data_IF_970548075192
#
_entry.id   IF_970548075192
#
_cell.length_a   1.000
_cell.length_b   1.000
_cell.length_c   1.000
_cell.angle_alpha   90.00
_cell.angle_beta   90.00
_cell.angle_gamma   90.00
#
_symmetry.space_group_name_H-M   'P 1'
#
loop_
_entity.id
_entity.type
_entity.pdbx_description
1 polymer ?
#
# COMPACT_ATOMS: atom_id res chain seq x y z
N UNK A 1 9.53 -18.76 -21.86
CA UNK A 1 9.31 -17.09 -21.21
C UNK A 1 9.50 -15.93 -21.70
N UNK A 2 11.43 -16.30 -21.73
CA UNK A 2 12.09 -14.92 -22.01
C UNK A 2 11.45 -14.30 -23.65
N UNK A 3 11.19 -14.86 -24.54
CA UNK A 3 10.65 -14.51 -26.28
C UNK A 3 9.83 -13.18 -25.56
N UNK A 4 8.49 -13.86 -25.04
CA UNK A 4 7.21 -12.97 -24.58
C UNK A 4 7.71 -11.77 -23.90
N UNK A 5 8.34 -12.12 -22.56
CA UNK A 5 8.49 -10.97 -21.59
C UNK A 5 9.46 -10.06 -22.27
N UNK A 6 10.18 -10.19 -23.33
CA UNK A 6 11.59 -9.29 -24.30
C UNK A 6 10.26 -8.20 -24.98
N UNK A 7 9.61 -9.04 -25.74
CA UNK A 7 8.66 -8.40 -26.31
C UNK A 7 7.10 -7.34 -25.30
N UNK A 8 6.98 -8.40 -24.53
CA UNK A 8 6.40 -7.01 -23.10
C UNK A 8 7.01 -5.82 -22.97
N UNK A 9 8.17 -5.87 -22.74
CA UNK A 9 9.22 -4.81 -22.07
C UNK A 9 9.45 -4.13 -23.41
N UNK A 10 9.58 -4.07 -24.27
CA UNK A 10 9.41 -3.57 -25.80
C UNK A 10 7.67 -2.40 -26.14
N UNK A 11 6.40 -3.32 -25.31
CA UNK A 11 5.77 -2.36 -25.65
C UNK A 11 5.99 -1.34 -24.95
N UNK A 12 6.05 -1.63 -23.57
CA UNK A 12 5.77 -0.90 -22.80
C UNK A 12 6.60 0.83 -22.89
N UNK A 13 5.34 1.34 -21.81
CA UNK A 13 5.78 3.15 -21.78
C UNK A 13 7.68 3.32 -20.69
N UNK A 14 8.17 4.12 -20.99
CA UNK A 14 9.65 4.56 -20.14
C UNK A 14 9.06 4.51 -18.59
N UNK A 15 7.82 4.82 -18.40
CA UNK A 15 7.02 4.71 -16.88
C UNK A 15 6.24 3.79 -16.70
N UNK A 16 6.03 2.54 -17.48
CA UNK A 16 5.23 1.76 -18.00
C UNK A 16 6.04 0.30 -16.60
N UNK A 17 4.75 -0.50 -16.24
CA UNK A 17 5.31 -1.61 -15.43
C UNK A 17 4.41 -2.80 -15.73
N UNK A 18 5.08 -3.90 -15.45
CA UNK A 18 4.52 -5.23 -15.89
C UNK A 18 4.53 -6.06 -14.26
N UNK A 19 3.30 -6.29 -14.18
CA UNK A 19 3.17 -7.73 -13.06
C UNK A 19 3.00 -9.01 -13.39
N UNK A 20 3.74 -9.96 -12.81
CA UNK A 20 3.78 -11.31 -13.80
C UNK A 20 3.52 -12.37 -12.07
N UNK A 21 2.45 -13.16 -11.93
CA UNK A 21 1.97 -13.64 -11.23
C UNK A 21 2.80 -15.25 -11.27
N UNK A 22 3.20 -15.55 -10.24
CA UNK A 22 3.84 -16.88 -10.39
C UNK A 22 3.22 -17.67 -9.09
N UNK A 23 3.87 -19.11 -9.05
CA UNK A 23 3.70 -19.90 -7.47
C UNK A 23 5.18 -19.94 -7.20
N UNK A 24 6.00 -21.08 -6.23
CA UNK A 24 6.83 -21.47 -5.81
C UNK A 24 8.12 -21.77 -6.74
N UNK A 25 7.35 -22.50 -7.33
CA UNK A 25 7.99 -23.74 -8.73
C UNK A 25 8.99 -23.06 -9.19
N UNK A 26 8.61 -21.57 -10.18
CA UNK A 26 9.61 -21.29 -10.82
C UNK A 26 9.62 -19.74 -10.51
N UNK A 27 9.49 -19.41 -8.90
CA UNK A 27 9.61 -18.07 -8.76
C UNK A 27 10.99 -17.08 -8.88
N UNK A 28 12.39 -18.43 -8.31
CA UNK A 28 13.96 -18.08 -8.72
C UNK A 28 14.09 -17.47 -10.28
N UNK A 29 14.05 -18.92 -11.07
CA UNK A 29 13.96 -18.71 -12.37
C UNK A 29 13.27 -17.59 -13.11
N UNK A 30 11.80 -17.40 -12.97
CA UNK A 30 11.12 -16.13 -13.49
C UNK A 30 11.87 -14.55 -13.25
N UNK A 31 12.14 -14.70 -11.63
CA UNK A 31 13.47 -13.77 -11.23
C UNK A 31 14.16 -13.36 -11.37
N UNK A 32 14.84 -13.83 -11.53
CA UNK A 32 16.55 -13.76 -12.28
C UNK A 32 16.50 -13.81 -14.24
N UNK A 33 15.47 -14.28 -14.49
CA UNK A 33 15.09 -13.89 -16.04
C UNK A 33 14.67 -12.76 -16.26
N UNK A 34 13.14 -11.73 -15.18
CA UNK A 34 13.32 -10.62 -14.75
C UNK A 34 14.01 -9.43 -14.94
N UNK A 35 15.25 -9.79 -14.00
CA UNK A 35 16.51 -8.79 -13.89
C UNK A 35 17.19 -8.77 -14.69
N UNK A 36 17.38 -10.08 -15.76
CA UNK A 36 18.11 -9.86 -17.08
C UNK A 36 17.28 -9.01 -18.18
N UNK A 37 16.32 -8.98 -18.12
CA UNK A 37 15.03 -8.10 -19.52
C UNK A 37 15.13 -7.06 -18.93
N UNK A 38 14.69 -6.74 -17.18
CA UNK A 38 14.03 -5.63 -17.49
C UNK A 38 15.30 -4.64 -16.78
N UNK A 39 16.33 -5.39 -16.67
CA UNK A 39 17.37 -4.71 -15.11
C UNK A 39 17.09 -5.29 -13.78
N UNK A 40 18.11 -5.57 -12.97
CA UNK A 40 17.85 -5.90 -11.57
C UNK A 40 17.06 -4.22 -11.27
N UNK A 41 17.82 -3.30 -11.18
CA UNK A 41 17.31 -1.74 -10.63
C UNK A 41 15.84 -1.34 -10.93
N UNK A 42 15.32 -2.15 -12.04
CA UNK A 42 13.96 -1.86 -12.43
C UNK A 42 12.92 -3.07 -11.56
N UNK A 43 13.19 -3.47 -11.18
CA UNK A 43 13.19 -4.30 -9.75
C UNK A 43 12.22 -3.55 -8.97
N UNK A 44 10.84 -3.27 -8.54
CA UNK A 44 9.91 -2.88 -7.79
C UNK A 44 9.91 -3.37 -6.63
N UNK A 45 9.40 -5.16 -6.79
CA UNK A 45 8.73 -5.54 -5.63
C UNK A 45 8.19 -6.81 -5.60
N UNK A 46 8.23 -8.00 -5.04
CA UNK A 46 7.20 -8.85 -5.16
C UNK A 46 6.65 -8.59 -3.90
N UNK A 47 5.23 -8.65 -4.54
CA UNK A 47 4.05 -8.71 -4.11
C UNK A 47 3.43 -10.09 -3.46
N UNK A 48 3.31 -10.35 -1.88
CA UNK A 48 2.47 -11.92 -1.42
C UNK A 48 1.24 -11.67 -1.74
N UNK A 49 0.74 -12.41 -2.15
CA UNK A 49 -0.78 -12.56 -2.51
C UNK A 49 -1.36 -13.83 -1.92
N UNK A 50 -1.82 -13.44 -0.84
CA UNK A 50 -2.78 -14.27 0.25
C UNK A 50 -3.86 -15.30 -1.13
N UNK A 51 -3.09 -16.41 -1.54
CA UNK A 51 -3.90 -17.22 -2.38
C UNK A 51 -5.27 -18.10 -1.74
N UNK A 52 -4.91 -18.18 -0.46
CA UNK A 52 -5.44 -19.89 -0.30
C UNK A 52 -5.79 -18.89 1.83
N UNK A 53 -7.36 -19.09 2.27
CA UNK A 53 -7.23 -18.89 3.63
C UNK A 53 -7.17 -20.39 4.24
N UNK A 54 -7.45 -21.39 3.87
CA UNK A 54 -7.44 -22.77 4.57
C UNK A 54 -5.94 -23.23 4.66
N UNK A 55 -5.52 -23.88 5.75
CA UNK A 55 -4.35 -24.30 6.29
C UNK A 55 -4.32 -26.16 5.79
N UNK A 56 -3.25 -25.92 5.03
CA UNK A 56 -3.33 -28.05 5.08
C UNK A 56 -2.50 -28.40 5.98
N UNK A 57 -3.41 -29.49 6.81
CA UNK A 57 -3.34 -30.20 7.72
C UNK A 57 -2.01 -31.49 7.52
N UNK A 58 -1.60 -31.39 6.16
CA UNK A 58 -1.19 -32.90 5.76
C UNK A 58 0.68 -32.01 4.90
N UNK A 59 0.32 -30.95 5.10
CA UNK A 59 1.97 -29.78 4.67
C UNK A 59 2.61 -29.89 5.94
N UNK A 60 4.07 -30.17 5.38
CA UNK A 60 4.63 -29.88 6.39
C UNK A 60 4.67 -28.24 7.20
N UNK A 61 4.66 -27.33 5.89
CA UNK A 61 4.15 -26.04 5.77
C UNK A 61 3.20 -25.91 5.00
N UNK A 62 1.87 -25.14 5.56
CA UNK A 62 0.51 -24.80 4.53
C UNK A 62 1.14 -23.66 3.41
N UNK A 63 1.53 -24.16 2.24
CA UNK A 63 1.33 -22.92 1.33
C UNK A 63 0.15 -21.96 1.25
N UNK A 64 -0.17 -20.84 1.40
CA UNK A 64 -1.16 -19.92 1.03
C UNK A 64 -1.13 -18.45 0.83
N UNK A 65 0.42 -18.16 -0.08
CA UNK A 65 0.91 -17.75 -0.87
C UNK A 65 1.18 -17.77 -2.41
N UNK A 66 0.79 -16.58 -2.99
CA UNK A 66 1.64 -16.81 -4.42
C UNK A 66 2.42 -15.68 -4.95
N UNK A 67 3.39 -15.54 -5.64
CA UNK A 67 4.51 -14.17 -5.55
C UNK A 67 3.64 -13.26 -6.79
N UNK A 68 3.71 -12.00 -7.04
CA UNK A 68 3.67 -10.85 -8.10
C UNK A 68 4.57 -10.38 -8.09
N UNK A 69 5.61 -10.47 -8.95
CA UNK A 69 7.01 -9.92 -9.08
C UNK A 69 6.24 -8.35 -10.17
N UNK A 70 6.70 -7.48 -9.80
CA UNK A 70 6.34 -5.96 -10.53
C UNK A 70 7.65 -5.72 -10.77
N UNK A 71 7.85 -4.93 -12.46
CA UNK A 71 9.49 -4.13 -12.76
C UNK A 71 8.19 -2.95 -13.54
N UNK A 72 9.62 -2.22 -13.70
CA UNK A 72 9.08 -1.32 -14.07
C UNK A 72 10.09 -1.49 -15.43
N UNK A 73 9.46 -0.50 -16.56
CA UNK A 73 11.10 -0.37 -17.94
C UNK A 73 11.95 0.49 -17.60
N UNK A 74 11.78 1.94 -16.83
CA UNK A 74 12.83 2.49 -16.03
C UNK A 74 12.21 3.56 -14.96
N UNK A 75 12.56 2.53 -13.53
CA UNK A 75 12.86 3.41 -12.76
C UNK A 75 12.79 4.45 -11.63
N UNK A 76 13.33 5.26 -12.75
CA UNK A 76 13.54 6.60 -12.55
C UNK A 76 12.48 7.42 -12.77
N UNK A 77 12.15 7.32 -14.30
CA UNK A 77 11.01 7.27 -14.87
C UNK A 77 9.73 7.44 -14.27
N UNK A 78 9.42 5.88 -13.56
CA UNK A 78 8.18 5.76 -12.88
C UNK A 78 8.28 6.09 -11.47
N UNK A 79 9.34 6.98 -10.85
CA UNK A 79 9.52 7.62 -9.74
C UNK A 79 8.74 8.97 -9.97
N UNK A 80 9.61 9.52 -11.10
CA UNK A 80 9.05 10.89 -11.42
C UNK A 80 7.52 11.42 -11.82
N UNK A 81 6.92 9.83 -12.57
CA UNK A 81 5.85 10.10 -12.61
C UNK A 81 5.06 10.08 -11.99
N UNK A 82 5.01 8.75 -10.33
CA UNK A 82 4.51 8.93 -9.48
C UNK A 82 4.57 10.08 -8.25
N UNK A 83 5.71 10.59 -8.35
CA UNK A 83 5.69 11.99 -7.93
C UNK A 83 4.48 13.06 -8.29
N UNK A 84 4.56 13.25 -9.41
CA UNK A 84 3.75 14.13 -10.46
C UNK A 84 2.46 13.96 -10.23
N UNK A 85 1.90 12.70 -10.73
CA UNK A 85 0.74 12.11 -10.99
C UNK A 85 -0.13 12.08 -9.04
N UNK A 86 1.01 11.16 -8.32
CA UNK A 86 0.58 10.66 -7.05
C UNK A 86 -0.27 9.25 -7.64
N UNK A 87 0.48 8.30 -8.14
CA UNK A 87 0.43 7.15 -8.76
C UNK A 87 0.54 6.11 -7.62
N UNK A 88 0.54 4.59 -7.75
CA UNK A 88 1.19 3.86 -6.99
C UNK A 88 0.07 3.86 -5.75
N UNK A 89 -1.04 4.18 -5.52
CA UNK A 89 -1.61 4.79 -4.57
C UNK A 89 -2.88 4.25 -4.29
N UNK A 90 -3.53 3.32 -3.35
CA UNK A 90 -4.27 2.97 -2.68
C UNK A 90 -5.68 3.83 -2.21
N UNK A 91 -6.56 4.09 -2.94
CA UNK A 91 -7.82 4.65 -2.42
C UNK A 91 -7.95 4.68 -0.87
N UNK A 92 -8.44 5.72 -0.06
CA UNK A 92 -8.41 6.04 1.39
C UNK A 92 -9.60 5.03 1.74
N UNK A 93 -9.30 4.14 2.86
CA UNK A 93 -10.18 3.46 3.65
C UNK A 93 -10.94 4.17 4.56
N UNK A 94 -11.96 5.21 3.95
CA UNK A 94 -12.93 6.30 5.09
C UNK A 94 -13.50 5.94 6.22
N UNK A 95 -13.37 4.00 6.44
CA UNK A 95 -14.45 3.57 7.65
C UNK A 95 -13.67 4.28 9.04
N UNK A 96 -12.33 4.50 8.71
CA UNK A 96 -11.90 5.13 10.23
C UNK A 96 -11.58 6.14 10.49
N UNK A 97 -12.12 7.37 9.54
CA UNK A 97 -12.40 8.67 10.18
C UNK A 97 -13.73 8.94 10.26
N UNK A 98 -13.52 10.08 11.91
CA UNK A 98 -15.04 10.28 12.00
C UNK A 98 -15.21 11.97 12.57
N UNK A 99 -16.34 12.23 12.88
CA UNK A 99 -16.41 13.77 13.25
C UNK A 99 -17.02 13.72 14.60
N UNK A 100 -16.33 13.04 15.58
CA UNK A 100 -16.87 13.37 16.78
C UNK A 100 -17.47 14.78 17.87
N UNK A 101 -16.34 15.48 17.44
CA UNK A 101 -16.11 17.00 17.80
C UNK A 101 -16.75 18.51 17.42
N UNK A 102 -17.22 17.86 15.91
CA UNK A 102 -17.77 18.82 14.80
C UNK A 102 -16.80 19.90 14.37
N UNK A 103 -15.78 19.07 14.27
CA UNK A 103 -14.44 20.19 13.41
C UNK A 103 -14.59 20.91 12.16
N UNK A 104 -14.86 21.63 11.91
CA UNK A 104 -15.50 22.03 10.40
C UNK A 104 -14.51 21.57 9.45
N UNK A 105 -13.07 21.05 9.32
CA UNK A 105 -12.83 20.79 8.71
C UNK A 105 -13.57 18.58 7.81
N UNK A 106 -14.21 18.67 8.91
CA UNK A 106 -14.68 17.13 8.79
C UNK A 106 -14.12 16.38 9.08
N UNK A 107 -14.55 15.08 8.59
CA UNK A 107 -14.27 13.90 9.68
C UNK A 107 -12.39 13.31 9.49
N UNK A 108 -11.59 13.13 10.33
CA UNK A 108 -10.50 12.69 10.70
C UNK A 108 -10.52 11.28 11.70
N UNK A 109 -9.32 11.42 11.50
CA UNK A 109 -8.31 9.88 12.42
C UNK A 109 -7.34 10.28 13.02
N UNK A 110 -7.09 9.22 14.44
CA UNK A 110 -5.54 10.05 15.45
C UNK A 110 -4.59 9.15 14.50
N UNK A 111 -3.78 10.07 14.07
CA UNK A 111 -2.40 9.36 13.73
C UNK A 111 -1.17 10.06 15.21
N UNK A 112 -0.83 8.58 15.54
CA UNK A 112 0.73 8.97 16.38
C UNK A 112 1.74 10.33 15.68
N UNK A 113 1.75 10.89 17.18
CA UNK A 113 2.52 12.40 16.35
C UNK A 113 4.16 12.17 16.24
N UNK A 114 4.38 10.87 16.55
CA UNK A 114 6.17 10.73 16.76
C UNK A 114 6.23 9.89 14.98
N UNK A 115 7.76 9.82 15.35
CA UNK A 115 7.95 9.59 14.12
C UNK A 115 9.66 8.63 14.54
N UNK A 116 9.92 7.56 13.64
CA UNK A 116 11.29 7.05 13.73
C UNK A 116 12.37 8.00 13.67
N UNK A 117 13.31 7.75 13.82
CA UNK A 117 15.11 8.33 13.65
C UNK A 117 15.49 9.59 14.22
N UNK A 118 15.81 9.47 15.62
CA UNK A 118 15.69 10.55 16.62
C UNK A 118 16.44 11.67 16.22
N UNK A 119 15.83 12.72 15.83
CA UNK A 119 16.08 14.01 15.89
C UNK A 119 16.30 15.24 16.46
N UNK A 120 17.46 15.56 16.91
CA UNK A 120 17.67 16.75 18.55
C UNK A 120 16.76 17.80 18.09
N UNK A 121 16.74 18.38 16.72
CA UNK A 121 15.66 19.98 16.97
C UNK A 121 13.99 19.31 17.41
N UNK A 122 13.76 17.77 16.82
CA UNK A 122 12.27 16.99 17.21
C UNK A 122 12.17 16.80 18.51
N UNK A 123 13.36 16.55 19.22
CA UNK A 123 13.16 16.13 20.55
C UNK A 123 12.94 17.32 21.54
N UNK A 124 11.34 17.55 21.96
CA UNK A 124 11.11 18.44 22.76
C UNK A 124 10.16 18.17 23.72
N UNK A 125 10.27 18.30 24.95
CA UNK A 125 8.93 17.97 25.92
C UNK A 125 8.05 18.97 25.62
N UNK A 126 6.47 17.96 25.61
CA UNK A 126 5.08 18.52 25.11
C UNK A 126 4.39 18.60 26.45
N UNK A 127 4.00 19.78 27.11
CA UNK A 127 3.32 19.64 28.50
C UNK A 127 1.72 19.59 27.42
N UNK A 128 0.55 18.36 28.13
CA UNK A 128 -0.02 18.32 28.04
C UNK A 128 -1.27 19.47 28.77
N UNK A 129 -2.18 20.51 27.95
CA UNK A 129 -2.56 21.48 28.76
C UNK A 129 -3.94 21.16 29.42
N UNK A 130 -4.48 19.61 29.15
CA UNK A 130 -5.62 19.10 30.11
C UNK A 130 -5.43 18.82 31.83
N UNK A 131 -3.82 18.22 31.72
CA UNK A 131 -3.48 17.36 33.35
C UNK A 131 -2.01 17.60 33.03
N UNK A 132 -1.45 18.80 32.55
CA UNK A 132 0.03 19.83 33.14
C UNK A 132 0.96 18.06 32.80
N UNK A 133 0.63 17.40 32.19
CA UNK A 133 1.37 15.85 32.15
C UNK A 133 2.39 16.46 31.24
N UNK A 134 3.66 16.12 31.50
CA UNK A 134 5.13 16.64 30.03
C UNK A 134 4.94 14.90 29.77
N UNK A 135 4.94 15.25 28.05
CA UNK A 135 5.52 13.57 27.21
C UNK A 135 6.95 14.41 27.14
N UNK A 136 7.64 13.30 26.59
CA UNK A 136 8.98 13.32 25.88
C UNK A 136 8.10 12.00 24.46
N UNK A 137 8.81 12.08 23.31
CA UNK A 137 8.69 11.26 22.54
C UNK A 137 9.30 9.79 23.01
N UNK A 138 8.69 8.38 22.42
CA UNK A 138 8.92 7.18 23.00
C UNK A 138 10.50 6.80 23.11
N UNK A 139 11.31 6.08 23.33
CA UNK A 139 12.67 5.76 23.20
C UNK A 139 12.69 5.51 21.80
N UNK A 140 14.04 5.93 21.37
CA UNK A 140 13.90 5.79 19.64
C UNK A 140 12.77 5.95 18.83
N UNK A 141 12.57 7.43 19.12
CA UNK A 141 11.42 8.14 17.85
C UNK A 141 11.85 10.01 18.71
N UNK A 142 11.17 10.65 17.46
CA UNK A 142 11.19 11.84 17.72
C UNK A 142 9.94 12.44 17.68
N UNK A 143 9.65 13.83 17.45
CA UNK A 143 8.45 14.22 17.30
C UNK A 143 7.98 14.53 15.77
N UNK A 144 7.04 14.73 14.81
CA UNK A 144 6.86 15.29 13.43
C UNK A 144 7.45 16.21 13.09
N UNK A 145 7.43 17.15 14.17
CA UNK A 145 6.94 18.57 13.86
C UNK A 145 8.28 19.63 14.97
N UNK A 146 8.73 20.54 14.34
CA UNK A 146 9.80 21.03 15.34
C UNK A 146 8.55 21.81 16.38
N UNK A 147 9.00 22.57 17.73
CA UNK A 147 8.03 22.97 18.39
C UNK A 147 7.34 24.36 18.29
N UNK A 148 8.01 25.19 17.47
CA UNK A 148 7.33 25.82 16.98
C UNK A 148 5.97 25.72 15.57
N UNK A 149 6.05 24.56 14.70
CA UNK A 149 4.93 23.72 14.74
C UNK A 149 3.88 23.42 15.05
N UNK A 150 4.45 22.75 16.13
CA UNK A 150 3.60 21.96 17.19
C UNK A 150 2.53 23.37 17.71
N UNK A 151 3.14 24.29 18.08
CA UNK A 151 2.69 25.38 18.05
C UNK A 151 1.56 25.47 17.53
N UNK A 152 1.96 26.03 16.64
CA UNK A 152 0.74 25.85 15.37
C UNK A 152 -0.02 25.10 15.08
N UNK A 153 0.05 23.62 15.77
CA UNK A 153 -0.65 22.96 15.63
C UNK A 153 -1.82 22.45 16.38
N UNK A 154 -1.35 23.27 17.38
CA UNK A 154 -2.24 23.26 18.61
C UNK A 154 -3.63 24.12 18.32
N UNK A 155 -2.86 25.45 17.99
CA UNK A 155 -3.66 26.75 18.08
C UNK A 155 -4.69 26.44 16.96
N UNK A 156 -4.46 25.92 15.85
CA UNK A 156 -5.26 25.19 14.92
C UNK A 156 -6.51 24.02 15.17
N UNK A 157 -6.24 23.67 16.41
CA UNK A 157 -6.81 21.95 17.02
C UNK A 157 -6.91 21.08 16.25
N UNK A 158 -5.45 21.02 15.93
CA UNK A 158 -4.63 19.76 15.26
C UNK A 158 -4.33 18.57 16.49
N UNK A 159 -3.96 19.06 17.46
CA UNK A 159 -3.51 18.57 18.13
C UNK A 159 -4.66 17.61 19.07
N UNK A 160 -4.28 16.44 19.15
CA UNK A 160 -5.48 15.96 20.26
C UNK A 160 -4.21 15.35 21.56
N UNK A 161 -5.36 14.76 22.84
CA UNK A 161 -4.38 13.86 23.40
C UNK A 161 -5.37 12.78 24.05
N UNK A 162 -5.29 12.20 22.85
CA UNK A 162 -6.63 10.81 23.14
C UNK A 162 -7.76 10.89 23.36
N UNK A 163 -8.46 9.87 23.51
CA UNK A 163 -10.07 10.05 23.45
C UNK A 163 -10.01 10.35 24.74
N UNK A 164 -9.82 10.45 26.22
CA UNK A 164 -9.95 10.83 27.64
C UNK A 164 -8.91 12.13 27.49
N UNK A 165 -8.63 12.69 26.89
CA UNK A 165 -7.42 14.33 26.61
C UNK A 165 -6.66 14.04 28.04
N UNK A 166 -5.95 12.75 28.37
CA UNK A 166 -4.89 12.53 28.89
C UNK A 166 -3.39 11.76 28.53
N UNK A 167 -3.91 12.13 27.16
CA UNK A 167 -2.34 10.76 26.59
C UNK A 167 -1.55 11.67 26.36
N UNK A 168 -0.96 10.53 25.18
CA UNK A 168 0.25 11.79 24.55
C UNK A 168 -0.33 12.40 23.06
N UNK A 169 0.09 13.54 22.92
CA UNK A 169 0.02 13.94 21.41
C UNK A 169 -0.40 13.30 20.75
N UNK A 170 -0.93 13.73 19.78
CA UNK A 170 -1.53 12.83 18.31
C UNK A 170 -2.16 13.74 18.17
N UNK A 171 -1.96 13.73 16.25
CA UNK A 171 -2.70 14.40 15.36
C UNK A 171 -3.56 14.29 14.34
N UNK A 172 -4.43 15.00 14.31
CA UNK A 172 -5.58 15.01 13.13
C UNK A 172 -5.07 14.49 12.06
N UNK A 173 -5.45 13.71 11.53
CA UNK A 173 -5.39 13.35 10.69
C UNK A 173 -6.69 13.55 9.68
N UNK A 174 -7.18 14.49 8.63
CA UNK A 174 -8.76 14.75 8.05
C UNK A 174 -8.62 13.81 6.49
N UNK A 175 -9.78 13.13 6.46
CA UNK A 175 -10.17 12.45 5.73
C UNK A 175 -9.93 13.04 4.31
N UNK A 176 -10.20 14.66 3.86
CA UNK A 176 -9.61 15.17 2.52
C UNK A 176 -8.53 15.03 2.38
N UNK A 177 -7.49 15.73 3.50
CA UNK A 177 -5.72 15.27 3.29
C UNK A 177 -5.63 13.82 2.48
N UNK A 178 -6.22 12.81 3.54
CA UNK A 178 -5.88 11.49 3.42
C UNK A 178 -6.32 10.78 2.29
N UNK A 179 -7.86 11.05 1.62
CA UNK A 179 -8.28 10.96 -0.02
C UNK A 179 -6.66 11.59 -0.68
N UNK A 180 -6.59 12.70 -0.44
CA UNK A 180 -6.04 13.52 -1.81
C UNK A 180 -4.33 12.82 -1.93
N UNK A 181 -3.78 12.44 -0.75
CA UNK A 181 -2.33 11.43 -0.70
C UNK A 181 -2.78 10.31 -1.00
N UNK A 182 -3.69 9.46 -0.96
CA UNK A 182 -4.05 7.81 -0.73
C UNK A 182 -3.03 6.95 -0.07
N UNK A 183 -3.56 5.90 0.27
CA UNK A 183 -2.16 4.99 0.89
C UNK A 183 -1.44 4.06 -0.01
N UNK A 184 -0.50 3.90 0.63
CA UNK A 184 0.58 3.84 -0.13
C UNK A 184 0.63 2.00 0.49
N UNK A 185 0.40 1.03 -1.14
CA UNK A 185 0.34 -0.35 -1.02
C UNK A 185 1.34 -1.05 0.24
N UNK A 186 0.67 -2.09 0.80
CA UNK A 186 1.41 -3.22 1.53
C UNK A 186 2.00 -4.36 0.79
N UNK A 187 3.44 -4.86 0.82
CA UNK A 187 4.21 -5.76 -0.08
C UNK A 187 3.13 -6.94 0.23
N UNK A 188 2.47 -7.41 1.28
CA UNK A 188 1.67 -8.33 1.91
C UNK A 188 -0.05 -7.74 1.03
N UNK A 189 -0.55 -8.59 0.54
CA UNK A 189 -1.56 -8.71 -0.22
C UNK A 189 -2.89 -9.35 0.24
N UNK A 190 -3.18 -9.46 1.79
CA UNK A 190 -4.04 -10.24 2.57
C UNK A 190 -5.61 -9.70 2.43
N UNK A 191 -5.46 -8.77 1.78
CA UNK A 191 -6.86 -7.87 1.56
C UNK A 191 -8.04 -7.49 0.78
N UNK A 192 -7.50 -8.83 -0.27
CA UNK A 192 -7.79 -9.31 -1.52
C UNK A 192 -8.17 -10.63 -1.64
N UNK A 193 -9.30 -10.88 -2.36
CA UNK A 193 -9.70 -12.19 -2.92
C UNK A 193 -8.72 -13.40 -2.85
N UNK A 194 -9.13 -14.80 -2.73
CA UNK A 194 -8.19 -15.93 -2.95
C UNK A 194 -8.71 -16.25 -4.20
N UNK A 195 -7.73 -17.66 -4.72
CA UNK A 195 -8.53 -18.73 -5.60
C UNK A 195 -9.59 -19.31 -5.67
N UNK A 196 -10.22 -19.01 -4.59
CA UNK A 196 -11.46 -19.41 -3.99
C UNK A 196 -12.55 -18.38 -4.48
N UNK A 197 -12.37 -17.60 -4.30
CA UNK A 197 -13.30 -16.35 -4.87
C UNK A 197 -13.24 -16.36 -6.46
N UNK A 198 -11.92 -16.66 -7.20
CA UNK A 198 -11.66 -16.06 -8.36
C UNK A 198 -12.71 -16.98 -8.98
N UNK A 199 -12.52 -18.45 -8.76
CA UNK A 199 -13.77 -19.93 -8.91
C UNK A 199 -14.95 -19.20 -9.01
N UNK A 200 -15.26 -18.71 -7.46
CA UNK A 200 -17.04 -18.61 -7.75
C UNK A 200 -17.35 -17.52 -8.25
N UNK A 201 -16.77 -16.39 -8.63
CA UNK A 201 -16.68 -15.18 -9.75
C UNK A 201 -17.03 -15.58 -10.89
N UNK A 202 -16.26 -16.35 -11.35
CA UNK A 202 -16.23 -17.18 -13.11
C UNK A 202 -17.25 -18.27 -12.74
N UNK A 203 -17.96 -19.13 -11.98
CA UNK A 203 -18.87 -20.04 -11.82
C UNK A 203 -20.15 -19.47 -11.85
N UNK A 204 -20.19 -18.09 -11.46
CA UNK A 204 -21.72 -17.05 -11.26
C UNK A 204 -21.75 -16.70 -12.39
N UNK A 205 -20.69 -15.81 -12.95
CA UNK A 205 -20.75 -15.83 -14.71
C UNK A 205 -21.00 -17.15 -16.04
N UNK A 206 -20.53 -18.03 -15.41
CA UNK A 206 -20.29 -18.72 -16.61
C UNK A 206 -22.07 -20.32 -16.60
N UNK A 207 -22.06 -20.34 -14.84
CA UNK A 207 -23.07 -20.94 -14.46
C UNK A 207 -22.65 -22.67 -14.45
N UNK A 208 -20.86 -22.50 -14.44
CA UNK A 208 -20.49 -23.88 -14.41
C UNK A 208 -19.22 -23.25 -13.98
N UNK A 209 -18.58 -24.45 -13.37
CA UNK A 209 -16.76 -24.26 -13.39
C UNK A 209 -15.80 -24.86 -14.48
N UNK A 210 -15.63 -23.84 -15.54
CA UNK A 210 -14.80 -24.17 -16.37
C UNK A 210 -13.14 -24.30 -16.31
N UNK A 211 -13.27 -23.67 -14.81
CA UNK A 211 -11.57 -23.16 -15.10
C UNK A 211 -11.16 -23.48 -13.69
N UNK A 212 -10.14 -23.94 -13.68
CA UNK A 212 -9.39 -24.80 -12.24
C UNK A 212 -8.75 -23.46 -11.08
N UNK A 213 -8.14 -22.09 -11.82
CA UNK A 213 -7.65 -21.49 -11.12
C UNK A 213 -7.92 -20.20 -11.45
N UNK A 214 -9.10 -19.24 -12.20
CA UNK A 214 -8.82 -18.31 -11.97
C UNK A 214 -8.57 -17.03 -11.23
N UNK A 215 -8.02 -16.17 -11.35
CA UNK A 215 -6.95 -14.88 -10.58
C UNK A 215 -8.66 -13.93 -10.06
N UNK A 216 -8.52 -13.67 -8.72
CA UNK A 216 -9.88 -13.26 -8.78
C UNK A 216 -9.73 -11.49 -8.64
N UNK A 217 -10.85 -10.91 -9.25
CA UNK A 217 -11.52 -9.47 -10.03
C UNK A 217 -10.62 -8.89 -8.80
N UNK A 218 -10.83 -8.81 -7.81
CA UNK A 218 -10.19 -8.21 -6.71
C UNK A 218 -8.63 -7.84 -6.75
N UNK A 219 -8.05 -8.98 -7.45
CA UNK A 219 -6.79 -9.13 -7.22
C UNK A 219 -6.23 -8.24 -8.68
N UNK A 220 -7.07 -8.42 -9.70
CA UNK A 220 -7.06 -7.87 -10.71
C UNK A 220 -7.16 -6.32 -10.40
N UNK A 221 -8.31 -5.87 -9.72
CA UNK A 221 -8.54 -4.76 -9.19
C UNK A 221 -7.47 -3.80 -8.70
N UNK A 222 -6.78 -4.48 -7.48
CA UNK A 222 -5.47 -3.93 -6.92
C UNK A 222 -3.90 -3.46 -8.10
N UNK A 223 -4.16 -4.26 -9.03
CA UNK A 223 -3.10 -4.31 -9.93
C UNK A 223 -3.54 -2.68 -10.15
N UNK A 224 -4.44 -2.79 -11.15
CA UNK A 224 -5.18 -1.73 -11.89
C UNK A 224 -4.93 -0.54 -11.05
N UNK A 225 -5.20 -0.17 -10.40
CA UNK A 225 -5.81 1.01 -9.29
C UNK A 225 -3.88 1.17 -9.28
N UNK A 226 -3.38 0.50 -8.45
CA UNK A 226 -1.78 0.74 -8.64
C UNK A 226 -1.03 1.66 -9.53
N UNK A 227 -1.17 1.07 -10.97
CA UNK A 227 -0.56 0.91 -12.01
C UNK A 227 -1.48 1.52 -13.08
N UNK A 228 -2.56 2.21 -12.98
CA UNK A 228 -3.07 2.59 -13.98
C UNK A 228 -3.89 4.27 -13.86
N UNK A 229 -4.48 4.68 -15.47
CA UNK A 229 -5.64 6.02 -15.04
C UNK A 229 -6.14 5.59 -16.03
N UNK A 230 -7.22 6.70 -16.36
CA UNK A 230 -8.23 6.48 -17.13
C UNK A 230 -7.70 6.86 -18.89
N UNK A 231 -6.46 6.85 -19.06
CA UNK A 231 -5.90 6.70 -20.40
C UNK A 231 -5.01 6.02 -20.47
N UNK A 232 -4.38 4.92 -19.37
CA UNK A 232 -3.17 3.93 -19.24
C UNK A 232 -4.14 2.64 -20.39
N UNK A 233 -3.06 2.04 -21.15
CA UNK A 233 -3.43 0.83 -22.15
C UNK A 233 -2.83 -0.37 -21.03
N UNK A 234 -3.85 -1.38 -21.17
CA UNK A 234 -3.77 -2.90 -20.46
C UNK A 234 -3.64 -3.48 -20.87
N UNK A 235 -2.12 -4.33 -20.78
CA UNK A 235 -2.50 -5.85 -21.83
C UNK A 235 -2.08 -6.90 -20.95
N UNK A 236 -2.50 -7.95 -21.04
CA UNK A 236 -2.92 -9.50 -20.62
C UNK A 236 -2.46 -10.11 -21.82
N UNK A 237 -1.41 -11.02 -21.97
CA UNK A 237 -0.75 -12.10 -22.36
C UNK A 237 -1.11 -13.47 -22.75
N UNK A 238 -1.57 -13.52 -21.51
CA UNK A 238 -1.94 -14.94 -21.03
C UNK A 238 -3.22 -15.06 -20.58
N UNK A 239 -4.17 -14.51 -21.21
CA UNK A 239 -5.92 -14.60 -20.92
C UNK A 239 -6.58 -15.96 -21.22
#
# INVERSE_FOLDING_TARGET
>A
MEKRLRLARNLLKSSGVIFVSIDDNEFAQLKLLCDEIFNEPNFIIDAIWNSRKSVSSDAIVSLNHNHTLVYSKNIDVLREDIKKRNRFKLPTKEDKFSNSDNDPRGPWTADPFDAPNIRPNLTYPITNPNNGKVFMPPSGRCWRTTNEEYVRLLRERRIIFGKTGQAKPQLKRYLQEAVGKGLTPKSIWDDVGTTTNGTQELEEILGEKKFNNPKPVSLLRRILELATDSHSVVLDFMA
#
